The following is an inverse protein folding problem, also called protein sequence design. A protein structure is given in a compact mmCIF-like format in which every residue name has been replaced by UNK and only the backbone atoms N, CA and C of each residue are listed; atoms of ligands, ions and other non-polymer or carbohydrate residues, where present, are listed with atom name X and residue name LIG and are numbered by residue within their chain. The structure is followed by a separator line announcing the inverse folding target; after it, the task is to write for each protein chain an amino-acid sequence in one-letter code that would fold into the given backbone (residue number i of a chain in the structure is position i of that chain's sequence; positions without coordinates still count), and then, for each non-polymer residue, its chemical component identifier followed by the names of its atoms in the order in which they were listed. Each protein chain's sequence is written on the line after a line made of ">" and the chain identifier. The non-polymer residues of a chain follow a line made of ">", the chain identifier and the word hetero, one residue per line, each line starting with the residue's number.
data_IF_350830031744
#
_entry.id   IF_350830031744
#
_cell.length_a   1.000
_cell.length_b   1.000
_cell.length_c   1.000
_cell.angle_alpha   90.00
_cell.angle_beta   90.00
_cell.angle_gamma   90.00
#
_symmetry.space_group_name_H-M   'P 1'
#
loop_
_entity.id
_entity.type
_entity.pdbx_description
1 polymer ?
#
# COMPACT_ATOMS: atom_id res chain seq x y z
N UNK A 1 -5.61 -24.84 -0.19
CA UNK A 1 -5.39 -23.64 -0.26
C UNK A 1 -4.30 -23.06 0.41
N UNK A 2 -3.77 -22.01 -0.57
CA UNK A 2 -2.03 -21.63 -0.64
C UNK A 2 -1.91 -20.79 0.56
N UNK A 3 -0.77 -20.77 1.33
CA UNK A 3 -0.82 -20.75 2.43
C UNK A 3 -0.43 -18.74 3.09
N UNK A 4 -0.39 -18.22 1.63
CA UNK A 4 -0.45 -16.78 1.57
C UNK A 4 -1.94 -16.23 2.45
N UNK A 5 -2.74 -16.84 0.99
CA UNK A 5 -3.92 -16.96 1.20
C UNK A 5 -4.51 -17.12 2.26
N UNK A 6 -4.47 -18.43 3.17
CA UNK A 6 -4.59 -18.82 4.27
C UNK A 6 -4.51 -17.76 5.56
N UNK A 7 -3.14 -17.30 5.82
CA UNK A 7 -3.02 -16.17 6.33
C UNK A 7 -3.56 -14.89 6.54
N UNK A 8 -3.98 -14.84 5.28
CA UNK A 8 -4.92 -13.27 5.36
C UNK A 8 -6.56 -13.98 5.97
N UNK A 9 -6.65 -14.90 5.66
CA UNK A 9 -8.12 -15.06 5.87
C UNK A 9 -8.37 -15.36 7.33
N UNK A 10 -7.16 -15.77 7.98
CA UNK A 10 -6.87 -15.89 9.14
C UNK A 10 -7.28 -14.24 9.78
N UNK A 11 -6.49 -13.58 9.11
CA UNK A 11 -6.33 -12.15 9.54
C UNK A 11 -7.64 -11.16 9.47
N UNK A 12 -8.57 -11.44 8.46
CA UNK A 12 -9.73 -11.27 7.75
C UNK A 12 -10.70 -11.77 8.93
N UNK A 13 -11.39 -13.10 9.61
CA UNK A 13 -11.95 -13.34 10.79
C UNK A 13 -11.49 -13.21 12.01
N UNK A 14 -9.84 -12.33 12.43
CA UNK A 14 -10.02 -11.92 13.47
C UNK A 14 -9.93 -10.27 13.68
N UNK A 15 -10.52 -9.58 12.37
CA UNK A 15 -10.85 -7.99 11.90
C UNK A 15 -11.96 -8.34 12.39
N UNK A 16 -13.29 -9.27 12.14
CA UNK A 16 -14.41 -9.17 12.59
C UNK A 16 -14.71 -10.41 13.90
N UNK A 17 -14.67 -11.01 14.30
CA UNK A 17 -14.68 -11.98 15.42
C UNK A 17 -13.04 -12.02 16.22
N UNK A 18 -13.04 -10.78 16.58
CA UNK A 18 -12.21 -11.34 18.04
C UNK A 18 -11.86 -10.62 19.33
N UNK A 19 -11.51 -11.60 19.97
CA UNK A 19 -10.44 -12.42 19.99
C UNK A 19 -11.36 -14.08 19.92
N UNK A 20 -10.55 -14.40 19.01
CA UNK A 20 -10.86 -16.24 18.53
C UNK A 20 -10.23 -17.44 19.15
N UNK A 21 -10.55 -18.17 19.60
CA UNK A 21 -9.67 -19.66 19.30
C UNK A 21 -9.28 -20.21 18.25
N UNK A 22 -7.97 -21.21 18.01
CA UNK A 22 -7.67 -22.10 17.21
C UNK A 22 -8.01 -23.02 16.97
N UNK A 23 -9.22 -23.46 17.92
CA UNK A 23 -9.98 -24.42 17.27
C UNK A 23 -11.19 -23.59 16.69
N UNK A 24 -11.69 -22.83 16.92
CA UNK A 24 -12.63 -21.96 16.11
C UNK A 24 -11.94 -21.78 14.36
N UNK A 25 -10.99 -20.93 14.80
CA UNK A 25 -9.82 -20.84 13.21
C UNK A 25 -10.04 -21.99 12.37
N UNK A 26 -9.67 -22.97 12.77
CA UNK A 26 -9.80 -24.59 12.30
C UNK A 26 -11.40 -24.80 11.56
N UNK A 27 -11.87 -24.76 12.26
CA UNK A 27 -13.67 -24.74 11.83
C UNK A 27 -13.74 -23.90 11.14
N UNK A 28 -13.77 -22.38 10.84
CA UNK A 28 -14.30 -21.35 9.73
C UNK A 28 -13.29 -21.78 8.48
N UNK A 29 -12.10 -22.04 8.44
CA UNK A 29 -11.12 -22.75 7.56
C UNK A 29 -11.05 -23.65 6.86
N UNK A 30 -11.83 -24.58 7.50
CA UNK A 30 -11.74 -26.41 7.30
C UNK A 30 -10.35 -26.52 7.18
N UNK A 31 -9.48 -25.86 8.05
CA UNK A 31 -7.76 -26.25 7.91
C UNK A 31 -7.74 -27.35 9.62
N UNK A 32 -7.04 -27.84 9.52
CA UNK A 32 -6.44 -28.79 10.50
C UNK A 32 -5.63 -27.64 11.45
N UNK A 33 -5.59 -27.80 12.54
CA UNK A 33 -5.33 -27.16 14.22
C UNK A 33 -3.97 -27.12 14.32
N UNK A 34 -3.43 -28.42 13.47
CA UNK A 34 -1.74 -28.75 13.56
C UNK A 34 -1.15 -27.61 12.45
N UNK A 35 -1.98 -27.38 11.46
CA UNK A 35 -1.52 -26.12 10.43
C UNK A 35 -2.16 -25.00 11.11
N UNK A 36 -3.25 -24.69 11.19
CA UNK A 36 -3.19 -23.22 12.07
C UNK A 36 -2.58 -23.06 13.02
N UNK A 37 -2.17 -23.60 13.57
CA UNK A 37 -0.65 -23.66 15.13
C UNK A 37 0.46 -22.48 14.24
N UNK A 38 0.66 -23.94 13.02
CA UNK A 38 1.93 -23.25 12.27
C UNK A 38 1.69 -21.83 11.60
N UNK A 39 0.34 -21.64 11.02
CA UNK A 39 0.05 -20.18 10.85
C UNK A 39 0.44 -19.38 11.57
N UNK A 40 -0.88 -19.47 12.86
CA UNK A 40 -0.72 -18.48 14.10
C UNK A 40 0.79 -18.25 14.40
N UNK A 41 2.01 -18.93 14.34
CA UNK A 41 2.83 -18.89 14.59
C UNK A 41 4.15 -18.25 13.46
N UNK A 42 3.42 -18.22 12.36
CA UNK A 42 4.18 -17.00 11.68
C UNK A 42 3.40 -15.95 11.44
N UNK A 43 2.15 -15.82 11.99
CA UNK A 43 1.13 -14.43 12.28
C UNK A 43 2.02 -13.78 13.21
N UNK A 44 1.98 -14.52 14.28
CA UNK A 44 2.97 -13.79 15.29
C UNK A 44 4.54 -13.64 15.25
N UNK A 45 5.51 -14.40 14.77
CA UNK A 45 6.65 -13.66 14.22
C UNK A 45 6.91 -12.80 13.21
N UNK A 46 5.52 -12.57 12.48
CA UNK A 46 5.19 -11.19 11.61
C UNK A 46 4.44 -10.21 12.93
N UNK A 47 4.67 -10.48 13.72
CA UNK A 47 3.76 -9.39 15.03
C UNK A 47 2.33 -9.14 14.47
N UNK A 48 1.88 -9.63 14.00
CA UNK A 48 0.52 -9.30 12.97
C UNK A 48 -0.80 -9.75 14.10
N UNK A 49 -0.34 -10.41 15.23
CA UNK A 49 -1.19 -11.24 16.04
C UNK A 49 -0.42 -11.24 17.39
N UNK A 50 -1.79 -11.14 18.25
CA UNK A 50 -1.45 -11.56 19.97
C UNK A 50 -1.82 -13.02 19.93
N UNK A 51 -0.92 -13.91 20.43
CA UNK A 51 -1.50 -15.03 21.13
C UNK A 51 -1.40 -15.47 22.49
N UNK A 52 -2.29 -15.34 23.10
CA UNK A 52 -2.23 -15.98 24.92
C UNK A 52 -3.36 -16.12 25.19
N UNK A 53 -3.04 -17.38 25.81
CA UNK A 53 -3.86 -17.87 27.26
C UNK A 53 -5.40 -19.11 25.90
N UNK A 54 -4.55 -19.24 24.86
CA UNK A 54 -5.68 -19.87 23.52
C UNK A 54 -6.42 -18.89 23.08
N UNK A 55 -6.09 -17.84 23.01
CA UNK A 55 -7.36 -16.57 22.44
C UNK A 55 -6.33 -16.05 21.35
N UNK A 56 -6.73 -15.77 20.16
CA UNK A 56 -5.73 -15.11 19.49
C UNK A 56 -6.38 -14.00 18.83
N UNK A 57 -6.00 -12.59 19.09
CA UNK A 57 -6.68 -11.27 18.94
C UNK A 57 -5.41 -10.29 17.82
N UNK A 58 -6.19 -9.80 16.86
CA UNK A 58 -5.44 -8.75 15.92
C UNK A 58 -4.71 -8.29 17.14
N UNK A 59 -3.04 -8.01 16.66
CA UNK A 59 -2.12 -7.14 17.31
C UNK A 59 -2.88 -5.73 16.76
N UNK A 60 -3.14 -5.10 18.15
CA UNK A 60 -3.54 -3.69 17.97
C UNK A 60 -2.68 -2.56 16.75
N UNK A 61 -3.40 -2.14 16.13
CA UNK A 61 -2.47 -1.00 14.87
C UNK A 61 -1.32 -0.24 14.98
N UNK A 62 -1.43 0.35 16.90
CA UNK A 62 -0.45 1.79 17.27
C UNK A 62 0.93 1.84 16.35
N UNK A 63 1.96 0.45 16.20
CA UNK A 63 2.66 0.57 15.62
C UNK A 63 3.47 -0.43 15.03
N UNK A 64 2.23 -1.42 14.35
CA UNK A 64 2.99 -2.33 13.57
C UNK A 64 2.69 -2.54 11.74
N UNK A 65 3.78 -1.70 11.03
CA UNK A 65 3.41 -2.37 10.01
C UNK A 65 3.73 -3.72 9.03
N UNK A 66 2.90 -4.31 8.84
CA UNK A 66 2.47 -5.66 8.23
C UNK A 66 3.89 -5.56 7.45
N UNK A 67 4.86 -6.74 6.95
CA UNK A 67 6.18 -6.98 6.64
C UNK A 67 5.63 -6.57 4.89
N UNK A 68 6.96 -6.07 4.65
CA UNK A 68 6.94 -5.67 3.28
C UNK A 68 6.48 -6.75 2.22
N UNK A 69 6.81 -8.30 2.05
CA UNK A 69 6.72 -9.22 1.66
C UNK A 69 5.34 -9.64 1.29
N UNK A 70 4.72 -9.79 2.65
CA UNK A 70 3.65 -9.97 2.90
C UNK A 70 2.36 -9.76 2.07
N UNK A 71 2.61 -7.77 2.51
CA UNK A 71 2.10 -6.71 1.49
C UNK A 71 1.86 -7.07 0.29
N UNK A 72 2.89 -7.36 -0.02
CA UNK A 72 3.13 -7.49 -1.56
C UNK A 72 2.31 -8.64 -2.51
N UNK A 73 2.17 -10.12 -1.39
CA UNK A 73 1.56 -10.80 -1.76
C UNK A 73 0.16 -10.95 -1.49
N UNK A 74 -0.82 -9.98 -0.57
CA UNK A 74 -2.09 -9.45 -0.36
C UNK A 74 -2.61 -8.99 -1.37
N UNK A 75 -3.73 -9.19 -2.35
CA UNK A 75 -4.62 -8.17 -2.93
C UNK A 75 -3.71 -8.34 -4.16
N UNK A 76 -3.34 -9.45 -4.97
CA UNK A 76 -1.75 -9.43 -5.85
C UNK A 76 -2.59 -8.82 -6.99
N UNK A 77 -3.30 -9.31 -7.28
CA UNK A 77 -4.44 -9.81 -8.31
C UNK A 77 -5.69 -7.98 -8.87
N UNK A 78 -5.60 -7.53 -7.53
CA UNK A 78 -6.00 -6.36 -7.49
C UNK A 78 -5.05 -5.21 -7.80
N UNK A 79 -3.99 -5.01 -7.06
CA UNK A 79 -3.28 -4.29 -7.57
C UNK A 79 -2.37 -3.90 -8.73
N UNK A 80 -2.54 -5.66 -9.49
CA UNK A 80 -2.19 -5.64 -10.57
C UNK A 80 -3.01 -4.74 -11.53
N UNK A 81 -4.09 -5.11 -11.23
CA UNK A 81 -5.22 -4.31 -12.10
C UNK A 81 -5.61 -2.77 -11.54
N UNK A 82 -5.04 -2.66 -10.80
CA UNK A 82 -5.23 -0.85 -10.69
C UNK A 82 -4.23 -0.59 -11.37
N UNK A 83 -2.35 -0.96 -10.91
CA UNK A 83 -1.26 -0.64 -11.31
C UNK A 83 -1.64 -0.30 -13.29
N UNK A 84 -1.78 -1.60 -13.84
CA UNK A 84 -2.19 -1.27 -14.97
C UNK A 84 -2.73 -0.24 -15.83
N UNK A 85 -4.07 0.04 -15.25
CA UNK A 85 -5.00 1.14 -15.32
C UNK A 85 -4.46 2.27 -14.74
N UNK A 86 -3.80 2.27 -14.08
CA UNK A 86 -2.88 3.95 -13.63
C UNK A 86 -1.58 4.24 -14.52
N UNK A 87 -0.71 2.68 -15.17
CA UNK A 87 0.02 3.17 -15.98
C UNK A 87 -0.65 4.27 -17.21
N UNK A 88 -1.90 4.37 -17.66
CA UNK A 88 -2.39 4.50 -18.65
C UNK A 88 -2.53 6.16 -18.41
N UNK A 89 -2.09 6.60 -17.34
CA UNK A 89 -2.33 7.90 -17.01
C UNK A 89 -0.64 8.93 -17.02
N UNK A 90 0.35 8.06 -17.11
CA UNK A 90 2.02 8.41 -17.74
C UNK A 90 1.69 8.59 -18.58
N UNK A 91 2.29 10.25 -18.74
CA UNK A 91 3.06 10.77 -20.29
C UNK A 91 4.60 10.50 -20.67
N UNK A 92 4.58 9.77 -22.05
CA UNK A 92 6.02 9.61 -22.53
C UNK A 92 6.54 10.79 -22.17
N UNK A 93 8.08 10.72 -21.98
CA UNK A 93 9.27 11.68 -21.12
C UNK A 93 8.59 12.67 -20.21
N UNK A 94 8.00 11.96 -19.16
CA UNK A 94 7.72 13.16 -17.94
C UNK A 94 8.44 12.07 -16.91
N UNK A 95 8.30 12.75 -15.59
CA UNK A 95 9.13 12.84 -14.73
C UNK A 95 8.02 11.86 -13.53
N UNK A 96 8.28 10.69 -12.92
CA UNK A 96 7.50 10.30 -12.22
C UNK A 96 7.72 9.99 -10.81
N UNK A 97 7.07 10.02 -9.80
CA UNK A 97 7.19 9.74 -8.69
C UNK A 97 6.04 8.27 -8.43
N UNK A 98 6.56 7.27 -7.81
CA UNK A 98 6.92 5.73 -7.04
C UNK A 98 6.85 5.97 -6.12
N UNK A 99 5.85 5.90 -4.77
CA UNK A 99 6.54 5.85 -3.54
C UNK A 99 6.46 4.04 -3.51
N UNK A 100 7.23 3.97 -2.11
CA UNK A 100 7.84 2.48 -1.53
C UNK A 100 6.73 1.62 -1.11
N UNK A 101 5.36 2.06 -1.74
CA UNK A 101 4.19 1.10 -1.46
C UNK A 101 4.37 -0.51 -2.18
N UNK A 102 3.79 -1.36 -1.66
CA UNK A 102 3.68 -2.20 -2.52
C UNK A 102 2.53 -2.42 -3.66
N UNK A 103 1.50 -1.68 -3.35
CA UNK A 103 0.45 -1.03 -4.37
C UNK A 103 1.55 -0.54 -5.83
N UNK A 104 1.77 0.02 -5.85
CA UNK A 104 2.78 1.09 -6.91
C UNK A 104 3.90 0.30 -7.43
N UNK A 105 4.70 -0.43 -6.36
CA UNK A 105 5.75 -1.97 -7.16
C UNK A 105 4.89 -2.38 -8.36
N UNK A 106 3.63 -2.76 -8.53
CA UNK A 106 3.12 -3.56 -9.57
C UNK A 106 2.75 -2.80 -10.88
N UNK A 107 2.94 -1.21 -10.88
CA UNK A 107 3.13 -0.59 -12.00
C UNK A 107 4.77 -0.88 -13.07
N UNK A 108 5.46 -1.63 -12.00
CA UNK A 108 6.91 -1.17 -13.16
C UNK A 108 6.61 -2.24 -14.55
N UNK A 109 6.17 -3.19 -14.34
CA UNK A 109 5.69 -4.22 -15.56
C UNK A 109 5.45 -3.46 -16.91
N UNK A 110 4.49 -2.68 -16.10
CA UNK A 110 3.84 -1.95 -16.94
C UNK A 110 4.47 -0.34 -18.08
N UNK A 111 5.68 -0.57 -17.13
CA UNK A 111 6.65 0.97 -17.12
C UNK A 111 7.58 0.53 -18.43
N UNK A 112 7.51 -0.59 -18.60
CA UNK A 112 8.97 -1.40 -19.71
C UNK A 112 8.84 -0.68 -21.11
N UNK A 113 10.25 -0.01 -21.32
CA UNK A 113 10.07 0.61 -22.56
C UNK A 113 9.36 2.31 -22.92
N UNK A 114 9.18 2.64 -21.93
CA UNK A 114 8.65 4.04 -21.64
C UNK A 114 9.61 4.75 -21.79
N UNK A 115 10.19 6.15 -22.25
CA UNK A 115 10.64 6.86 -22.03
C UNK A 115 10.30 7.79 -20.59
N UNK A 116 10.50 7.37 -19.51
CA UNK A 116 10.34 8.56 -18.39
C UNK A 116 11.66 8.38 -17.67
N UNK A 117 11.43 9.28 -17.10
CA UNK A 117 12.11 8.80 -15.37
C UNK A 117 11.98 9.02 -13.83
N UNK A 118 11.83 7.99 -13.41
CA UNK A 118 11.33 7.41 -12.23
C UNK A 118 11.85 7.88 -11.20
N UNK A 119 11.58 9.15 -10.04
CA UNK A 119 12.01 9.05 -8.69
C UNK A 119 11.55 7.68 -7.53
N UNK A 120 11.84 7.47 -6.70
CA UNK A 120 11.17 7.08 -5.71
C UNK A 120 12.16 6.60 -4.39
N UNK A 121 11.19 6.94 -3.14
CA UNK A 121 11.91 7.15 -1.65
C UNK A 121 11.89 5.22 -1.42
N UNK A 122 11.83 4.14 -2.23
CA UNK A 122 11.55 2.65 -1.92
C UNK A 122 12.56 2.10 -2.34
N UNK A 123 13.65 1.75 -1.77
CA UNK A 123 14.81 0.79 -2.31
C UNK A 123 14.75 -0.37 -3.32
N UNK A 124 13.41 -1.24 -2.54
CA UNK A 124 12.77 -2.23 -3.43
C UNK A 124 12.57 -1.92 -4.67
N UNK A 125 11.65 -0.71 -4.76
CA UNK A 125 11.36 -0.14 -5.98
C UNK A 125 12.45 0.18 -6.79
N UNK A 126 13.62 0.67 -6.16
CA UNK A 126 14.55 1.24 -6.52
C UNK A 126 15.25 0.03 -7.55
N UNK A 127 15.46 -0.88 -6.57
CA UNK A 127 15.96 -2.12 -7.32
C UNK A 127 14.97 -2.77 -9.03
N UNK A 128 13.75 -2.74 -8.83
CA UNK A 128 12.93 -3.34 -9.24
C UNK A 128 12.55 -2.44 -10.99
N UNK A 129 12.59 -1.13 -10.76
CA UNK A 129 13.08 -0.74 -11.91
C UNK A 129 14.59 -0.14 -12.51
N UNK A 130 15.35 -0.59 -11.74
CA UNK A 130 16.78 -0.79 -12.54
C UNK A 130 17.11 -1.93 -13.02
N UNK A 131 16.23 -3.24 -12.54
CA UNK A 131 16.59 -4.07 -13.66
C UNK A 131 15.59 -3.99 -14.84
N UNK A 132 14.25 -3.67 -14.67
CA UNK A 132 13.32 -3.54 -16.07
C UNK A 132 14.14 -2.04 -16.49
N UNK A 133 15.13 -1.70 -16.64
CA UNK A 133 15.68 -1.00 -17.26
C UNK A 133 15.80 0.48 -17.62
N UNK A 134 15.12 1.07 -16.26
CA UNK A 134 14.19 2.31 -16.54
C UNK A 134 14.96 3.21 -15.79
N UNK A 135 14.85 4.20 -16.14
CA UNK A 135 15.83 5.50 -15.59
C UNK A 135 15.40 6.09 -14.27
N UNK A 136 15.96 5.45 -13.19
CA UNK A 136 15.28 5.33 -12.07
C UNK A 136 16.56 6.41 -11.21
N UNK A 137 16.02 7.41 -10.21
CA UNK A 137 16.82 8.13 -9.25
C UNK A 137 15.93 7.74 -7.62
N UNK A 138 16.43 7.05 -7.16
CA UNK A 138 16.30 6.50 -5.81
C UNK A 138 16.65 7.58 -4.86
N UNK A 139 15.69 8.14 -4.00
CA UNK A 139 16.38 9.30 -2.97
C UNK A 139 17.08 9.07 -1.81
N UNK A 140 17.70 9.52 -1.28
CA UNK A 140 18.21 9.78 -0.01
C UNK A 140 17.41 9.70 1.36
N UNK A 141 18.07 9.52 2.00
CA UNK A 141 17.23 9.86 3.46
C UNK A 141 17.66 8.96 4.72
N UNK A 142 16.65 8.78 5.69
CA UNK A 142 16.65 7.78 6.87
C UNK A 142 15.80 6.92 5.98
N UNK A 143 16.28 4.96 6.85
CA UNK A 143 15.30 4.12 6.92
C UNK A 143 14.24 4.88 7.57
N UNK A 144 13.30 4.10 6.91
CA UNK A 144 11.59 3.90 8.01
C UNK A 144 11.52 2.77 8.48
N UNK A 145 11.29 2.89 9.55
CA UNK A 145 11.05 1.23 9.86
C UNK A 145 9.76 0.33 9.58
N UNK A 146 10.37 -0.59 9.67
CA UNK A 146 9.13 -1.74 8.70
C UNK A 146 8.75 -2.00 7.51
N UNK A 147 9.01 -0.92 6.68
CA UNK A 147 9.03 -0.35 5.07
C UNK A 147 9.78 -0.54 3.63
N UNK A 148 11.26 -0.10 4.29
CA UNK A 148 12.28 -0.08 3.57
C UNK A 148 12.06 0.76 2.13
N UNK A 149 11.78 2.00 3.35
CA UNK A 149 11.52 3.27 2.10
C UNK A 149 12.15 3.99 3.20
N UNK A 150 13.28 5.23 2.37
CA UNK A 150 13.64 6.43 3.17
C UNK A 150 12.87 7.51 3.28
N UNK A 151 13.27 8.34 4.07
CA UNK A 151 12.24 9.54 4.45
C UNK A 151 13.25 10.52 4.97
N UNK A 152 12.55 11.51 5.65
CA UNK A 152 13.17 12.93 6.44
C UNK A 152 13.65 13.95 5.60
N UNK A 153 14.05 15.15 6.34
CA UNK A 153 14.25 16.44 5.97
C UNK A 153 15.09 16.13 4.78
N UNK A 154 16.26 15.13 4.89
CA UNK A 154 17.35 15.47 3.75
C UNK A 154 16.51 14.92 2.22
N UNK A 155 15.61 13.79 2.63
CA UNK A 155 14.49 13.16 1.79
C UNK A 155 14.16 14.53 0.56
N UNK A 156 12.90 15.18 1.58
CA UNK A 156 12.44 16.58 0.99
C UNK A 156 13.45 17.01 0.74
N UNK A 157 14.56 17.91 0.60
CA UNK A 157 15.62 18.65 0.12
C UNK A 157 15.84 18.12 -0.83
N UNK A 158 16.60 16.23 -1.21
CA UNK A 158 16.62 16.04 -2.51
C UNK A 158 15.50 16.08 -3.73
N UNK A 159 14.82 15.90 -3.20
CA UNK A 159 13.01 16.03 -4.24
C UNK A 159 12.62 16.94 -4.41
N UNK A 160 12.84 18.36 -3.85
CA UNK A 160 12.82 19.86 -4.16
C UNK A 160 13.86 19.94 -5.49
N UNK A 161 14.31 19.22 -5.91
CA UNK A 161 15.45 20.04 -7.21
C UNK A 161 14.95 19.20 -8.37
N UNK A 162 13.78 18.43 -8.06
CA UNK A 162 13.19 17.87 -9.36
C UNK A 162 11.91 18.26 -9.45
N UNK A 163 11.39 18.51 -10.88
CA UNK A 163 9.72 18.51 -11.44
C UNK A 163 9.46 17.65 -11.43
N UNK A 164 8.16 17.13 -10.78
CA UNK A 164 7.67 15.67 -10.77
C UNK A 164 6.13 16.20 -11.28
N UNK A 165 5.88 15.73 -12.90
CA UNK A 165 4.59 15.63 -13.17
C UNK A 165 3.56 14.86 -13.34
N UNK A 166 3.86 13.35 -12.52
CA UNK A 166 3.01 12.58 -12.09
C UNK A 166 3.26 11.83 -10.84
N UNK A 167 2.83 11.92 -9.68
CA UNK A 167 2.91 11.10 -8.21
C UNK A 167 1.82 9.93 -8.26
N UNK A 168 2.36 8.91 -8.29
CA UNK A 168 1.36 7.62 -7.67
C UNK A 168 2.15 6.83 -6.55
N UNK A 169 0.87 6.46 -5.90
CA UNK A 169 1.38 6.49 -4.25
C UNK A 169 0.29 5.51 -3.97
N UNK A 170 0.13 4.45 -2.91
CA UNK A 170 -0.43 4.04 -2.31
C UNK A 170 -0.44 4.74 -0.70
N UNK A 171 -1.90 4.34 0.27
CA UNK A 171 -1.65 4.18 1.62
C UNK A 171 -2.26 3.22 2.18
N UNK A 172 -2.62 3.47 3.88
CA UNK A 172 -2.91 2.53 4.76
C UNK A 172 -4.09 2.06 4.24
N UNK A 173 -4.89 3.38 4.41
CA UNK A 173 -6.37 3.45 3.94
C UNK A 173 -6.65 4.53 3.78
N UNK A 174 -8.05 4.71 3.38
CA UNK A 174 -9.23 6.38 2.88
C UNK A 174 -10.21 6.16 4.14
N UNK A 175 -10.39 6.57 5.43
CA UNK A 175 -10.93 6.22 6.34
C UNK A 175 -12.51 6.78 5.83
N UNK A 176 -13.74 6.60 6.43
CA UNK A 176 -14.83 6.87 6.23
C UNK A 176 -15.16 8.33 6.38
N UNK A 177 -13.94 9.51 6.74
CA UNK A 177 -14.72 10.89 6.32
C UNK A 177 -13.62 11.60 5.29
N UNK A 178 -13.74 10.25 4.44
CA UNK A 178 -12.46 10.50 3.45
C UNK A 178 -11.31 11.19 3.14
N UNK A 179 -10.81 10.79 4.22
CA UNK A 179 -9.13 11.06 4.55
C UNK A 179 -8.19 9.94 4.53
N UNK A 180 -7.48 10.37 3.91
CA UNK A 180 -6.08 9.63 3.41
C UNK A 180 -4.89 8.91 4.85
N UNK A 181 -4.89 8.23 4.95
CA UNK A 181 -4.33 7.55 6.40
C UNK A 181 -3.13 6.68 6.38
N UNK A 182 -2.68 6.32 6.99
CA UNK A 182 -1.16 6.06 7.49
C UNK A 182 -0.56 5.84 8.80
N UNK A 183 -0.15 4.55 9.22
CA UNK A 183 0.59 4.54 10.00
C UNK A 183 1.47 5.27 10.44
N UNK A 184 2.73 5.45 9.38
CA UNK A 184 3.98 5.97 9.43
C UNK A 184 4.18 7.72 8.93
N UNK A 185 4.11 8.36 10.29
CA UNK A 185 4.74 9.79 9.75
C UNK A 185 5.55 10.41 9.11
N UNK A 186 6.88 9.63 8.64
CA UNK A 186 8.00 9.75 8.14
C UNK A 186 7.52 9.39 7.05
N UNK A 187 6.92 8.53 6.39
CA UNK A 187 6.70 7.95 4.52
C UNK A 187 5.65 9.53 4.66
N UNK A 188 4.15 10.12 5.54
CA UNK A 188 3.32 10.94 5.40
C UNK A 188 4.00 12.07 4.98
N UNK A 189 5.57 13.03 5.49
CA UNK A 189 5.77 14.09 5.12
C UNK A 189 6.04 14.22 3.52
N UNK A 190 6.94 13.01 3.54
CA UNK A 190 7.49 13.22 1.91
C UNK A 190 5.98 13.51 0.95
N UNK A 191 5.26 12.52 1.00
CA UNK A 191 3.71 11.72 0.17
C UNK A 191 3.43 13.48 0.40
N UNK A 192 3.24 14.19 1.55
CA UNK A 192 2.48 15.79 1.19
C UNK A 192 3.25 16.06 1.37
N UNK A 193 4.01 16.24 0.61
CA UNK A 193 5.12 17.59 0.18
C UNK A 193 4.81 16.92 -1.42
N UNK A 194 5.03 16.15 -2.03
CA UNK A 194 5.33 15.70 -2.86
C UNK A 194 3.56 15.84 -3.82
N UNK A 195 2.36 15.78 -2.92
CA UNK A 195 1.35 15.82 -3.41
C UNK A 195 1.00 17.57 -3.81
N UNK A 196 1.56 18.27 -2.93
CA UNK A 196 1.74 19.40 -2.91
C UNK A 196 1.82 19.97 -4.16
N UNK A 197 3.27 19.37 -5.27
CA UNK A 197 4.11 20.12 -5.87
C UNK A 197 4.29 19.51 -7.51
N UNK A 198 2.98 18.18 -7.70
CA UNK A 198 3.37 17.24 -8.76
C UNK A 198 2.16 18.09 -9.70
N UNK A 199 1.86 18.06 -10.79
CA UNK A 199 1.35 18.02 -11.70
C UNK A 199 0.06 17.33 -12.02
N UNK A 200 0.18 16.29 -11.38
CA UNK A 200 -0.93 14.88 -11.46
C UNK A 200 -0.74 14.21 -10.31
N UNK A 201 -1.40 14.07 -9.13
CA UNK A 201 -1.58 12.69 -8.08
C UNK A 201 -2.28 11.68 -8.86
N UNK A 202 -2.48 10.55 -8.33
CA UNK A 202 -2.73 9.02 -8.33
C UNK A 202 -2.63 8.68 -7.56
N UNK A 203 -3.93 8.20 -6.56
CA UNK A 203 -3.59 7.47 -5.65
C UNK A 203 -4.28 5.81 -5.96
N UNK A 204 -3.66 4.87 -5.71
CA UNK A 204 -3.54 3.24 -6.21
C UNK A 204 -4.15 2.67 -4.68
N UNK A 205 -5.47 2.76 -5.04
CA UNK A 205 -6.12 1.89 -3.04
C UNK A 205 -7.04 0.57 -3.89
N UNK A 206 -6.69 -0.19 -3.39
CA UNK A 206 -7.79 -1.81 -3.47
C UNK A 206 -8.75 -1.56 -2.18
N UNK A 207 -9.48 -2.02 -2.67
CA UNK A 207 -11.53 -2.03 -2.18
C UNK A 207 -10.97 -2.50 -0.35
N UNK A 208 -9.90 -3.26 0.13
CA UNK A 208 -9.56 -3.53 1.49
C UNK A 208 -9.13 -2.19 2.67
N UNK A 209 -8.81 -1.31 1.80
CA UNK A 209 -8.12 -0.03 2.39
C UNK A 209 -9.05 1.22 2.51
N UNK A 210 -10.45 0.91 1.99
CA UNK A 210 -11.76 1.91 2.58
C UNK A 210 -12.56 1.32 3.88
N UNK A 211 -12.86 2.89 4.39
CA UNK A 211 -13.39 2.36 5.88
C UNK A 211 -11.82 2.32 7.21
N UNK A 212 -10.84 2.37 6.46
CA UNK A 212 -9.72 2.22 7.81
C UNK A 212 -9.29 3.38 8.32
N UNK A 213 -8.86 3.38 9.73
CA UNK A 213 -8.64 4.55 10.33
C UNK A 213 -7.04 4.18 10.94
N UNK A 214 -6.38 4.92 11.06
CA UNK A 214 -4.77 5.09 11.18
C UNK A 214 -4.68 6.76 12.16
N UNK A 215 -3.33 6.19 12.72
CA UNK A 215 -2.81 7.27 13.65
C UNK A 215 -2.72 8.56 12.79
N UNK A 216 -2.21 8.66 11.59
CA UNK A 216 -1.91 10.18 10.80
C UNK A 216 -3.01 9.89 9.99
N UNK A 217 -3.28 11.46 9.71
CA UNK A 217 -3.94 11.98 7.93
C UNK A 217 -2.82 12.56 7.62
N UNK A 218 -2.93 12.10 6.23
CA UNK A 218 -2.25 12.42 5.57
C UNK A 218 -2.70 13.54 4.50
N UNK A 219 -3.79 13.78 3.86
CA UNK A 219 -4.63 14.67 3.27
C UNK A 219 -5.82 14.19 3.12
N UNK A 220 -6.94 15.08 2.80
CA UNK A 220 -8.35 14.57 2.20
C UNK A 220 -8.07 13.88 0.80
N UNK A 221 -8.71 13.23 0.61
CA UNK A 221 -8.96 12.40 -0.81
C UNK A 221 -9.30 13.45 -1.76
N UNK A 222 -10.54 14.88 -1.59
CA UNK A 222 -10.33 15.55 -2.71
C UNK A 222 -8.97 16.81 -2.91
N UNK A 223 -7.38 16.47 -2.57
CA UNK A 223 -6.66 16.62 -2.64
C UNK A 223 -6.12 16.03 -3.88
N UNK A 224 -6.63 14.81 -4.34
CA UNK A 224 -5.92 13.91 -5.46
C UNK A 224 -6.93 13.89 -6.46
N UNK A 225 -5.81 14.04 -7.77
CA UNK A 225 -6.33 14.11 -9.23
C UNK A 225 -7.22 12.87 -9.39
N UNK A 226 -6.41 12.01 -9.51
CA UNK A 226 -7.00 10.32 -9.64
C UNK A 226 -7.05 9.69 -8.58
N UNK A 227 -8.59 8.53 -8.23
CA UNK A 227 -8.13 7.60 -7.74
C UNK A 227 -8.48 6.28 -8.55
N UNK A 228 -7.62 5.24 -8.66
CA UNK A 228 -7.81 3.98 -9.30
C UNK A 228 -8.23 2.70 -8.34
N UNK A 229 -9.29 2.19 -8.53
CA UNK A 229 -9.69 1.22 -7.45
C UNK A 229 -9.90 -0.10 -8.05
N UNK A 230 -10.09 -0.64 -7.35
CA UNK A 230 -11.23 -2.03 -7.51
C UNK A 230 -12.36 -1.84 -6.85
N UNK A 231 -12.74 -1.35 -6.31
CA UNK A 231 -13.93 -0.89 -5.55
C UNK A 231 -14.82 0.19 -6.32
N UNK A 232 -16.06 0.29 -6.44
CA UNK A 232 -17.23 1.29 -6.60
C UNK A 232 -17.82 1.99 -5.89
N UNK A 233 -16.75 3.18 -5.53
CA UNK A 233 -17.48 4.24 -3.90
C UNK A 233 -18.04 5.22 -4.86
N UNK A 234 -19.38 5.54 -4.23
CA UNK A 234 -19.80 6.67 -4.41
C UNK A 234 -19.30 7.90 -5.01
N UNK A 235 -19.45 8.84 -5.53
CA UNK A 235 -18.59 10.22 -5.31
C UNK A 235 -18.83 11.22 -4.28
N UNK A 236 -19.29 10.78 -3.12
CA UNK A 236 -19.60 11.19 -1.80
C UNK A 236 -18.52 10.57 -0.75
N UNK A 237 -18.84 8.76 -1.50
CA UNK A 237 -17.34 8.00 -0.61
C UNK A 237 -15.65 8.55 -1.22
N UNK A 238 -15.73 8.84 -2.36
CA UNK A 238 -14.66 9.38 -3.13
C UNK A 238 -14.56 10.55 -3.53
N UNK A 239 -14.77 11.42 -3.17
CA UNK A 239 -14.79 12.85 -4.11
C UNK A 239 -13.33 13.04 -4.22
N UNK A 240 -12.81 13.11 -5.47
CA UNK A 240 -11.63 13.11 -6.08
C UNK A 240 -11.65 14.18 -6.81
N UNK A 241 -10.56 14.93 -7.51
CA UNK A 241 -10.20 16.19 -8.00
C UNK A 241 -10.81 16.23 -9.74
N UNK A 242 -10.34 14.65 -10.19
CA UNK A 242 -10.66 14.46 -11.73
C UNK A 242 -11.73 13.82 -11.56
N UNK A 243 -11.31 12.28 -11.60
CA UNK A 243 -11.83 11.24 -11.78
C UNK A 243 -11.62 9.60 -10.88
N UNK A 244 -12.68 9.13 -10.42
CA UNK A 244 -12.72 7.60 -9.95
C UNK A 244 -12.65 6.88 -11.40
N UNK A 245 -11.53 6.06 -11.19
CA UNK A 245 -11.06 4.77 -11.86
C UNK A 245 -11.49 3.62 -11.69
N UNK A 246 -12.37 3.09 -11.88
CA UNK A 246 -12.90 1.39 -11.31
C UNK A 246 -12.45 0.60 -12.52
N UNK A 247 -11.43 -0.50 -11.51
CA UNK A 247 -10.91 -1.81 -12.51
C UNK A 247 -11.97 -2.80 -12.43
N UNK A 248 -12.00 -3.64 -12.84
CA UNK A 248 -12.61 -4.96 -12.89
C UNK A 248 -11.71 -6.10 -12.28
N UNK A 249 -11.85 -6.80 -11.20
CA UNK A 249 -10.89 -7.80 -11.39
C UNK A 249 -11.47 -9.00 -11.49
N UNK A 250 -10.50 -10.09 -12.47
CA UNK A 250 -11.25 -11.06 -12.87
C UNK A 250 -11.16 -12.18 -12.12
#
# INVERSE_FOLDING_TARGET
>A
MPKESRLQDILNILDEHSPITAEQLSQNLFTSLPTIYRDLRELSRRKLIVHNRGLVQRAQPQTVTTPLDFRRAIQAREKAAIARAAAELIQPGSTVFIDASTTASYLIPELEGLDITVLTNGLVTAMLLKRAGIRTYCLGGGLVENSLAVSGQSTIELVRRFRIDTMLFSAYGISPSGMIVDPSEGELSLRRYILKHTGVSVLLCDRSKFGKTSLFNMAPLQDVDYLVTDAAPTPEEAPVRRQVITVPVP
#
